data_IF_475359241301
#
_entry.id   IF_475359241301
#
_cell.length_a   1.000
_cell.length_b   1.000
_cell.length_c   1.000
_cell.angle_alpha   90.00
_cell.angle_beta   90.00
_cell.angle_gamma   90.00
#
_symmetry.space_group_name_H-M   'P 1'
#
loop_
_entity.id
_entity.type
_entity.pdbx_description
1 polymer ?
#
# COMPACT_ATOMS: atom_id res chain seq x y z
N UNK A 1 32.16 20.50 12.22
CA UNK A 1 31.09 19.67 12.31
C UNK A 1 30.32 20.31 10.90
N UNK A 2 30.30 19.23 9.89
CA UNK A 2 30.00 19.39 8.69
C UNK A 2 28.49 19.86 8.48
N UNK A 3 27.97 20.56 7.94
CA UNK A 3 26.63 21.40 8.08
C UNK A 3 25.62 20.40 7.41
N UNK A 4 24.70 19.62 8.01
CA UNK A 4 23.42 18.56 7.11
C UNK A 4 22.71 19.68 6.52
N UNK A 5 23.47 18.93 5.11
CA UNK A 5 21.92 19.31 3.50
C UNK A 5 21.09 18.48 4.14
N UNK A 6 20.10 19.19 3.99
CA UNK A 6 18.91 18.65 3.94
C UNK A 6 18.34 17.53 2.08
N UNK A 7 17.58 16.47 2.43
CA UNK A 7 17.67 15.79 0.89
C UNK A 7 16.89 16.58 0.01
N UNK A 8 16.39 17.24 0.45
CA UNK A 8 15.58 18.05 -0.77
C UNK A 8 16.87 19.34 -1.25
N UNK A 9 17.80 19.91 -0.56
CA UNK A 9 18.60 20.89 -0.78
C UNK A 9 19.85 20.22 -1.59
N UNK A 10 19.91 18.95 -1.65
CA UNK A 10 21.15 18.19 -2.75
C UNK A 10 21.00 17.92 -4.40
N UNK A 11 21.84 18.08 -5.23
CA UNK A 11 21.82 17.99 -5.88
C UNK A 11 21.10 16.40 -6.48
N UNK A 12 20.33 16.50 -7.81
CA UNK A 12 19.69 15.80 -8.20
C UNK A 12 20.40 13.79 -8.18
N UNK A 13 21.55 14.45 -8.37
CA UNK A 13 22.72 13.04 -8.50
C UNK A 13 22.91 12.52 -6.85
N UNK A 14 23.21 13.38 -6.04
CA UNK A 14 23.20 13.33 -4.65
C UNK A 14 21.91 12.58 -4.19
N UNK A 15 21.08 12.67 -4.66
CA UNK A 15 19.31 12.51 -4.14
C UNK A 15 19.18 11.06 -4.71
N UNK A 16 19.22 10.81 -6.27
CA UNK A 16 19.29 9.18 -6.61
C UNK A 16 20.33 8.30 -5.90
N UNK A 17 21.16 9.14 -5.46
CA UNK A 17 22.37 8.33 -4.93
C UNK A 17 21.51 7.67 -3.30
N UNK A 18 21.16 8.77 -2.31
CA UNK A 18 20.36 8.55 -1.49
C UNK A 18 19.18 7.49 -1.44
N UNK A 19 18.43 7.55 -2.58
CA UNK A 19 17.31 6.68 -2.98
C UNK A 19 17.83 4.82 -3.03
N UNK A 20 18.83 5.22 -3.57
CA UNK A 20 19.33 3.87 -4.38
C UNK A 20 19.41 3.14 -3.34
N UNK A 21 20.41 4.09 -1.85
CA UNK A 21 21.27 3.52 -0.95
C UNK A 21 19.77 2.85 0.07
N UNK A 22 18.99 4.01 0.21
CA UNK A 22 17.60 3.00 1.63
C UNK A 22 17.25 2.04 0.34
N UNK A 23 16.78 2.15 -0.79
CA UNK A 23 16.66 0.91 -1.10
C UNK A 23 16.91 -0.45 -1.00
N UNK A 24 18.17 -0.25 -1.16
CA UNK A 24 19.12 -1.14 -0.91
C UNK A 24 19.36 -2.14 0.36
N UNK A 25 19.22 -1.08 1.42
CA UNK A 25 19.36 -1.36 2.55
C UNK A 25 17.82 -1.76 3.01
N UNK A 26 16.67 -1.64 2.75
CA UNK A 26 15.34 -1.78 3.17
C UNK A 26 15.43 -3.24 2.18
N UNK A 27 15.90 -3.51 1.44
CA UNK A 27 15.88 -4.45 0.64
C UNK A 27 16.62 -5.66 1.10
N UNK A 28 17.72 -5.71 1.55
CA UNK A 28 19.21 -6.41 2.48
C UNK A 28 18.00 -6.99 3.90
N UNK A 29 17.88 -6.17 4.06
CA UNK A 29 17.42 -5.96 5.67
C UNK A 29 15.69 -7.08 5.49
N UNK A 30 14.57 -6.78 4.63
CA UNK A 30 13.65 -7.29 4.28
C UNK A 30 13.51 -8.19 3.48
N UNK A 31 14.15 -8.44 2.23
CA UNK A 31 13.69 -8.97 1.17
C UNK A 31 13.23 -8.51 0.11
N UNK A 32 12.25 -9.24 -0.45
CA UNK A 32 11.08 -8.59 -1.52
C UNK A 32 9.76 -10.34 -0.74
N UNK A 33 9.64 -9.86 0.82
CA UNK A 33 8.15 -10.84 0.57
C UNK A 33 6.92 -11.16 0.23
N UNK A 34 6.24 -11.47 0.15
CA UNK A 34 5.25 -11.48 -0.02
C UNK A 34 4.18 -11.01 1.04
N UNK A 35 3.76 -9.91 1.70
CA UNK A 35 2.62 -9.33 2.60
C UNK A 35 1.41 -10.11 2.75
N UNK A 36 1.27 -11.81 2.63
CA UNK A 36 0.26 -12.17 2.52
C UNK A 36 -0.97 -12.26 1.75
N UNK A 37 -0.83 -11.25 0.48
CA UNK A 37 -1.71 -10.98 -0.28
C UNK A 37 -2.09 -12.12 -1.22
N UNK A 38 -3.59 -12.45 -1.81
CA UNK A 38 -3.78 -12.89 -2.75
C UNK A 38 -3.26 -12.98 -4.02
N UNK A 39 -2.88 -13.91 -4.72
CA UNK A 39 -2.75 -13.91 -5.90
C UNK A 39 -3.26 -13.30 -7.34
N UNK A 40 -4.62 -13.41 -7.49
CA UNK A 40 -5.57 -13.16 -8.34
C UNK A 40 -5.86 -11.82 -8.03
N UNK A 41 -5.97 -11.05 -8.72
CA UNK A 41 -5.88 -9.59 -8.90
C UNK A 41 -7.62 -8.94 -8.25
N UNK A 42 -8.77 -9.88 -8.15
CA UNK A 42 -9.88 -9.77 -7.82
C UNK A 42 -9.75 -10.18 -6.51
N UNK A 43 -9.28 -11.45 -5.96
CA UNK A 43 -9.29 -11.67 -4.38
C UNK A 43 -8.13 -11.17 -3.51
N UNK A 44 -7.20 -10.51 -4.04
CA UNK A 44 -6.17 -9.22 -3.27
C UNK A 44 -7.09 -7.77 -3.30
N UNK A 45 -7.95 -7.49 -4.22
CA UNK A 45 -8.73 -6.53 -4.37
C UNK A 45 -9.65 -6.72 -3.03
N UNK A 46 -10.18 -7.71 -2.94
CA UNK A 46 -11.27 -7.68 -1.75
C UNK A 46 -10.76 -8.14 -0.54
N UNK A 47 -9.30 -8.66 -0.12
CA UNK A 47 -8.36 -8.61 0.66
C UNK A 47 -7.57 -7.34 1.39
N UNK A 48 -7.48 -6.25 0.45
CA UNK A 48 -6.62 -5.15 0.56
C UNK A 48 -7.94 -4.14 1.06
N UNK A 49 -9.34 -4.46 0.66
CA UNK A 49 -10.57 -3.75 0.98
C UNK A 49 -10.44 -3.74 2.78
N UNK A 50 -10.48 -4.91 2.82
CA UNK A 50 -10.44 -5.99 4.46
C UNK A 50 -9.65 -5.15 5.26
N UNK A 51 -8.31 -5.10 4.47
CA UNK A 51 -7.28 -5.02 5.94
C UNK A 51 -6.86 -3.37 5.97
N UNK A 52 -7.52 -2.78 5.04
CA UNK A 52 -7.64 -1.13 5.47
C UNK A 52 -7.74 -1.05 6.86
N UNK A 53 -7.21 -0.39 7.81
CA UNK A 53 -7.13 0.45 9.39
C UNK A 53 -7.87 -1.20 9.80
N UNK A 54 -7.40 -2.37 9.62
CA UNK A 54 -7.58 -3.58 10.24
C UNK A 54 -6.17 -4.18 11.06
N UNK A 55 -6.54 -4.85 11.72
CA UNK A 55 -5.55 -5.45 12.11
C UNK A 55 -5.33 -6.81 11.36
N UNK A 56 -3.77 -7.22 10.95
CA UNK A 56 -3.55 -8.59 9.64
C UNK A 56 -4.03 -9.48 9.96
N UNK A 57 -4.59 -9.87 11.46
CA UNK A 57 -4.92 -11.46 11.84
C UNK A 57 -6.34 -11.14 11.49
N UNK A 58 -7.17 -10.20 12.02
CA UNK A 58 -7.97 -10.10 11.98
C UNK A 58 -8.97 -9.63 10.60
N UNK A 59 -8.11 -9.40 9.55
CA UNK A 59 -8.13 -9.19 7.87
C UNK A 59 -8.22 -10.29 7.09
N UNK A 60 -7.10 -11.26 7.62
CA UNK A 60 -7.00 -12.39 7.31
C UNK A 60 -8.33 -13.33 7.34
N UNK A 61 -8.53 -13.66 9.15
CA UNK A 61 -9.73 -14.62 9.26
C UNK A 61 -11.28 -13.91 8.50
N UNK A 62 -11.16 -12.73 8.56
CA UNK A 62 -12.21 -12.15 7.88
C UNK A 62 -12.48 -12.79 6.09
N UNK A 63 -11.34 -12.30 6.05
CA UNK A 63 -11.44 -12.90 3.99
C UNK A 63 -11.55 -14.37 3.90
N UNK A 64 -11.04 -15.22 4.74
CA UNK A 64 -11.19 -16.85 4.76
C UNK A 64 -12.25 -17.12 4.99
N UNK A 65 -13.09 -16.40 6.02
CA UNK A 65 -14.64 -17.14 6.18
C UNK A 65 -15.26 -16.06 5.11
N UNK A 66 -15.13 -14.88 4.61
CA UNK A 66 -15.74 -14.46 3.01
C UNK A 66 -15.33 -15.86 2.38
N UNK A 67 -14.29 -16.13 1.94
CA UNK A 67 -14.00 -17.25 0.76
C UNK A 67 -15.05 -18.52 1.10
N UNK A 68 -14.93 -19.50 2.39
CA UNK A 68 -15.36 -20.03 3.16
C UNK A 68 -17.19 -19.88 2.69
N UNK A 69 -17.40 -19.08 2.23
CA UNK A 69 -19.41 -18.29 2.67
C UNK A 69 -19.29 -18.25 0.66
N UNK A 70 -18.69 -17.45 0.08
CA UNK A 70 -18.55 -17.22 -1.06
C UNK A 70 -17.73 -17.82 -2.08
N UNK A 71 -17.29 -19.23 -2.52
CA UNK A 71 -16.12 -19.57 -3.24
C UNK A 71 -15.60 -19.15 -4.28
N UNK A 72 -17.02 -18.67 -4.84
CA UNK A 72 -17.01 -17.83 -6.32
C UNK A 72 -17.53 -16.49 -6.18
N UNK A 73 -16.70 -15.83 -6.42
CA UNK A 73 -17.08 -14.03 -6.33
C UNK A 73 -18.26 -13.59 -6.70
N UNK A 74 -18.55 -14.87 -7.90
CA UNK A 74 -19.29 -14.10 -9.13
C UNK A 74 -21.08 -13.79 -7.99
N UNK A 75 -20.95 -14.96 -7.07
CA UNK A 75 -22.41 -14.87 -6.05
C UNK A 75 -22.43 -13.37 -5.19
N UNK A 76 -20.94 -12.99 -4.80
CA UNK A 76 -21.35 -11.45 -3.67
C UNK A 76 -21.91 -10.71 -4.69
N UNK A 77 -22.25 -10.59 -6.27
CA UNK A 77 -23.17 -9.46 -6.72
C UNK A 77 -24.28 -9.46 -6.31
N UNK A 78 -24.61 -10.63 -6.06
CA UNK A 78 -26.33 -11.27 -5.62
C UNK A 78 -26.54 -11.44 -3.95
N UNK A 79 -25.54 -11.52 -3.39
CA UNK A 79 -25.59 -11.76 -1.75
C UNK A 79 -25.75 -10.65 -1.57
N UNK A 80 -27.08 -10.95 0.37
CA UNK A 80 -27.31 -10.10 1.52
C UNK A 80 -26.22 -9.33 1.83
N UNK A 81 -26.30 -7.89 1.79
CA UNK A 81 -25.77 -6.98 2.35
C UNK A 81 -25.54 -7.84 3.77
N UNK A 82 -26.91 -7.69 4.77
CA UNK A 82 -26.90 -7.87 6.04
C UNK A 82 -25.96 -9.54 5.91
N UNK A 83 -26.14 -10.41 5.66
CA UNK A 83 -25.39 -11.24 5.48
C UNK A 83 -23.84 -11.26 5.41
N UNK A 84 -23.38 -10.40 4.11
CA UNK A 84 -21.92 -10.13 4.59
C UNK A 84 -21.53 -9.14 5.30
N UNK A 85 -22.05 -8.31 5.88
CA UNK A 85 -22.48 -7.72 7.37
C UNK A 85 -21.42 -8.54 8.43
N UNK A 86 -22.63 -9.37 8.62
CA UNK A 86 -22.58 -10.22 10.16
C UNK A 86 -20.53 -10.46 9.51
N UNK A 87 -20.36 -11.60 8.62
CA UNK A 87 -19.08 -12.05 8.05
C UNK A 87 -18.06 -11.27 8.62
N UNK A 88 -18.15 -9.99 8.29
CA UNK A 88 -17.04 -8.80 7.89
C UNK A 88 -16.65 -8.12 9.39
N UNK A 89 -17.97 -8.31 10.40
CA UNK A 89 -17.94 -7.22 11.89
C UNK A 89 -16.32 -7.24 12.48
N UNK A 90 -15.69 -8.53 12.63
CA UNK A 90 -14.50 -8.49 13.31
C UNK A 90 -13.66 -7.93 12.61
N UNK A 91 -13.67 -7.32 11.03
CA UNK A 91 -12.91 -6.59 10.58
C UNK A 91 -13.29 -5.04 10.35
N UNK A 92 -14.22 -4.83 10.99
CA UNK A 92 -14.95 -3.76 11.10
C UNK A 92 -15.23 -2.45 9.88
N UNK A 93 -15.84 -1.34 9.98
CA UNK A 93 -16.98 -0.92 8.98
C UNK A 93 -17.39 -2.30 7.72
N UNK A 94 -17.99 -2.54 8.83
CA UNK A 94 -18.61 -3.85 8.08
C UNK A 94 -19.84 -3.61 7.20
N UNK A 95 -20.85 -3.02 7.29
CA UNK A 95 -21.83 -2.61 6.40
C UNK A 95 -21.11 -2.09 5.34
N UNK A 96 -20.11 -0.65 5.57
CA UNK A 96 -19.56 -0.49 4.27
C UNK A 96 -19.03 -0.84 3.27
N UNK A 97 -18.11 -1.76 3.82
CA UNK A 97 -17.41 -2.67 2.83
C UNK A 97 -18.76 -3.80 2.29
N UNK A 98 -19.08 -4.79 2.87
CA UNK A 98 -20.39 -5.58 2.28
C UNK A 98 -20.72 -4.97 1.18
N UNK A 99 -21.36 -3.48 1.20
CA UNK A 99 -22.10 -2.34 0.30
C UNK A 99 -21.07 -2.14 -1.07
N UNK A 100 -19.95 -2.31 -0.59
CA UNK A 100 -18.49 -1.67 -1.63
C UNK A 100 -18.41 -2.93 -2.67
N UNK A 101 -18.07 -4.12 -1.56
CA UNK A 101 -17.60 -5.71 -2.27
C UNK A 101 -19.12 -6.12 -3.54
N UNK A 102 -20.37 -5.56 -3.13
CA UNK A 102 -21.43 -6.11 -3.56
C UNK A 102 -21.53 -4.95 -4.78
N UNK A 103 -21.13 -3.69 -5.00
CA UNK A 103 -21.29 -3.00 -5.59
C UNK A 103 -20.06 -2.98 -6.71
N UNK A 104 -18.85 -3.40 -6.47
CA UNK A 104 -17.82 -3.94 -6.99
C UNK A 104 -18.28 -5.22 -8.12
N UNK A 105 -18.63 -6.00 -7.37
CA UNK A 105 -18.91 -7.37 -7.69
C UNK A 105 -20.65 -7.30 -8.87
N UNK A 106 -21.35 -6.41 -8.49
CA UNK A 106 -21.97 -5.89 -10.00
C UNK A 106 -21.81 -4.66 -10.76
N UNK A 107 -20.67 -4.01 -10.57
CA UNK A 107 -20.60 -3.28 -11.60
C UNK A 107 -19.38 -3.73 -12.88
N UNK A 108 -18.10 -4.67 -11.76
CA UNK A 108 -17.42 -5.88 -12.75
C UNK A 108 -18.34 -6.99 -13.36
N UNK A 109 -19.39 -7.15 -13.07
CA UNK A 109 -20.46 -8.26 -13.89
C UNK A 109 -20.98 -7.79 -15.03
N UNK A 110 -21.10 -6.20 -14.98
CA UNK A 110 -21.91 -5.28 -15.74
C UNK A 110 -21.22 -5.43 -17.10
N UNK A 111 -19.52 -4.60 -16.61
CA UNK A 111 -18.62 -3.72 -17.59
C UNK A 111 -18.21 -5.13 -18.25
N UNK A 112 -17.72 -6.40 -18.19
CA UNK A 112 -17.13 -7.62 -18.16
C UNK A 112 -17.79 -8.73 -18.45
N UNK A 113 -19.23 -8.61 -18.33
CA UNK A 113 -20.14 -10.06 -18.39
C UNK A 113 -19.76 -11.07 -17.24
N UNK A 114 -18.79 -10.56 -16.10
CA UNK A 114 -18.55 -11.48 -15.60
C UNK A 114 -17.38 -10.98 -14.25
N UNK A 115 -17.54 -11.33 -12.84
CA UNK A 115 -17.09 -10.44 -12.20
C UNK A 115 -15.32 -11.04 -11.99
N UNK A 116 -14.70 -10.16 -12.68
CA UNK A 116 -13.13 -10.30 -12.67
C UNK A 116 -12.48 -9.02 -13.44
N UNK A 117 -11.10 -9.33 -12.83
CA UNK A 117 -10.45 -7.96 -13.22
C UNK A 117 -9.59 -8.48 -14.42
N UNK A 118 -9.35 -9.68 -15.06
CA UNK A 118 -8.74 -9.99 -15.95
C UNK A 118 -8.95 -9.05 -17.10
N UNK A 119 -9.83 -8.29 -17.93
CA UNK A 119 -9.48 -7.66 -19.25
C UNK A 119 -8.79 -6.66 -19.01
N UNK A 120 -8.35 -6.13 -17.02
CA UNK A 120 -7.55 -5.30 -17.05
C UNK A 120 -5.69 -5.57 -16.83
N UNK A 121 -5.80 -7.29 -17.56
CA UNK A 121 -4.33 -7.55 -17.66
C UNK A 121 -3.36 -7.17 -18.51
N UNK A 122 -3.99 -6.82 -19.61
CA UNK A 122 -3.10 -5.87 -20.21
C UNK A 122 -3.21 -4.60 -21.05
N UNK A 123 -4.08 -3.98 -20.32
CA UNK A 123 -4.21 -2.35 -20.31
C UNK A 123 -2.89 -1.57 -19.99
N UNK A 124 -2.90 -0.59 -20.22
CA UNK A 124 -1.80 0.54 -19.85
C UNK A 124 -2.20 0.52 -18.25
N UNK A 125 -1.01 1.25 -17.52
CA UNK A 125 -1.32 1.31 -15.77
C UNK A 125 -1.97 2.56 -15.72
N UNK A 126 -2.46 3.40 -16.48
CA UNK A 126 -3.23 4.82 -16.23
C UNK A 126 -4.38 3.87 -16.34
N UNK A 127 -4.99 3.05 -17.92
CA UNK A 127 -6.21 3.07 -17.55
C UNK A 127 -7.07 1.94 -16.77
N UNK A 128 -5.71 1.26 -16.40
CA UNK A 128 -6.00 0.37 -15.00
C UNK A 128 -6.64 1.26 -13.62
N UNK A 129 -5.75 2.13 -13.32
CA UNK A 129 -5.79 2.97 -12.48
C UNK A 129 -6.96 3.79 -12.46
N UNK A 130 -7.31 4.13 -13.25
CA UNK A 130 -8.64 5.17 -13.78
C UNK A 130 -10.05 3.92 -13.31
N UNK A 131 -9.80 3.12 -14.14
CA UNK A 131 -10.94 2.10 -14.15
C UNK A 131 -11.36 1.57 -12.84
N UNK A 132 -10.21 1.27 -12.13
CA UNK A 132 -10.57 1.01 -10.70
C UNK A 132 -10.58 1.97 -9.89
N UNK A 133 -10.36 2.99 -10.01
CA UNK A 133 -10.97 4.07 -9.56
C UNK A 133 -12.08 4.24 -9.25
N UNK A 134 -12.91 3.48 -10.64
CA UNK A 134 -14.43 3.72 -10.87
C UNK A 134 -15.01 3.12 -9.42
N UNK A 135 -14.56 1.86 -9.34
CA UNK A 135 -15.06 0.82 -7.88
C UNK A 135 -15.54 1.44 -7.26
N UNK A 136 -16.29 1.18 -6.01
CA UNK A 136 -17.16 1.31 -5.00
C UNK A 136 -15.62 0.83 -3.89
N UNK A 137 -15.24 2.39 -3.14
CA UNK A 137 -14.23 1.92 -2.16
C UNK A 137 -12.85 2.26 -2.73
N UNK A 138 -12.86 1.74 -3.72
CA UNK A 138 -11.23 1.62 -4.35
C UNK A 138 -10.36 3.14 -4.63
N UNK A 139 -9.59 3.67 -3.73
CA UNK A 139 -8.97 5.09 -3.63
C UNK A 139 -7.52 4.47 -4.51
N UNK A 140 -6.84 5.31 -5.61
CA UNK A 140 -5.62 5.45 -5.24
C UNK A 140 -4.66 4.29 -5.01
N UNK A 141 -4.31 4.22 -3.94
CA UNK A 141 -3.84 3.37 -3.42
C UNK A 141 -4.31 1.90 -3.14
N UNK A 142 -5.48 2.44 -3.17
CA UNK A 142 -5.64 0.38 -3.25
C UNK A 142 -5.56 -0.34 -4.33
N UNK A 143 -5.77 0.54 -5.67
CA UNK A 143 -5.58 0.22 -6.98
C UNK A 143 -4.05 0.52 -7.07
N UNK A 144 -3.37 0.67 -6.78
CA UNK A 144 -1.76 0.59 -6.60
C UNK A 144 -1.15 -0.44 -6.04
N UNK A 145 -1.76 -0.93 -4.90
CA UNK A 145 -1.55 -2.14 -4.08
C UNK A 145 -2.10 -3.13 -4.89
N UNK A 146 -2.97 -3.83 -5.75
CA UNK A 146 -3.65 -4.64 -6.36
C UNK A 146 -3.07 -4.45 -7.63
N UNK A 147 -2.63 -3.63 -8.12
CA UNK A 147 -1.65 -3.53 -9.23
C UNK A 147 -0.38 -3.82 -9.54
N UNK A 148 0.43 -3.85 -8.16
CA UNK A 148 2.02 -3.83 -7.59
C UNK A 148 1.78 -5.45 -7.19
N UNK A 149 0.85 -6.10 -6.29
CA UNK A 149 0.91 -7.30 -5.45
C UNK A 149 0.35 -8.43 -6.16
N UNK A 150 -0.49 -8.47 -6.92
CA UNK A 150 -1.06 -9.39 -7.77
C UNK A 150 -1.42 -9.30 -9.39
N UNK A 151 -0.89 -8.14 -9.94
CA UNK A 151 -0.61 -7.64 -11.51
C UNK A 151 0.68 -7.48 -11.55
N UNK A 152 1.51 -7.30 -10.49
CA UNK A 152 2.94 -7.58 -11.30
C UNK A 152 3.51 -6.14 -11.61
N UNK A 153 2.72 -5.13 -11.52
CA UNK A 153 3.12 -3.97 -12.17
C UNK A 153 4.34 -2.94 -11.40
N UNK A 154 4.92 -2.21 -12.31
CA UNK A 154 5.92 -1.42 -11.51
C UNK A 154 5.83 -0.22 -10.72
N UNK A 155 4.33 -0.03 -10.52
CA UNK A 155 3.82 0.88 -9.86
C UNK A 155 3.66 1.30 -8.28
N UNK A 156 3.79 2.09 -7.14
CA UNK A 156 4.70 2.75 -6.13
C UNK A 156 3.79 3.26 -5.37
N UNK A 157 2.56 2.21 -4.63
CA UNK A 157 1.14 1.99 -3.15
C UNK A 157 2.02 2.78 -2.29
N UNK A 158 1.17 4.44 -1.97
CA UNK A 158 1.65 5.20 -1.07
C UNK A 158 0.61 5.21 0.32
N UNK A 159 1.54 4.18 1.20
CA UNK A 159 0.38 4.10 2.22
C UNK A 159 0.72 4.71 3.50
N UNK A 160 0.47 4.55 4.62
CA UNK A 160 0.79 5.40 5.66
C UNK A 160 1.87 5.25 6.17
N UNK A 161 3.01 3.98 5.89
CA UNK A 161 4.35 3.77 6.29
C UNK A 161 5.27 4.27 5.02
N UNK A 162 5.00 4.20 3.81
CA UNK A 162 5.66 5.01 3.12
C UNK A 162 5.72 5.91 3.13
N UNK A 163 4.09 6.81 3.25
CA UNK A 163 4.26 8.50 3.19
C UNK A 163 5.17 8.95 4.77
N UNK A 164 5.16 8.34 5.87
CA UNK A 164 5.64 8.64 6.98
C UNK A 164 6.93 8.38 7.08
N UNK A 165 7.50 7.39 6.29
CA UNK A 165 9.04 7.03 6.01
C UNK A 165 9.72 8.36 5.56
N UNK A 166 9.20 8.21 3.84
CA UNK A 166 9.65 8.90 2.98
C UNK A 166 9.10 10.65 3.09
N UNK A 167 8.42 11.07 4.51
CA UNK A 167 8.46 12.67 5.05
C UNK A 167 9.90 12.45 5.77
N UNK A 168 9.45 11.20 6.79
CA UNK A 168 11.27 11.30 7.90
C UNK A 168 12.22 11.48 7.15
N UNK A 169 12.78 10.78 5.83
CA UNK A 169 13.86 11.12 5.11
C UNK A 169 14.01 12.27 4.37
N UNK A 170 12.91 13.30 4.60
CA UNK A 170 13.01 14.98 3.83
C UNK A 170 11.94 14.41 2.38
N UNK A 171 11.77 13.52 1.77
CA UNK A 171 11.83 13.31 0.40
C UNK A 171 10.48 13.90 -0.29
N UNK A 172 9.28 13.66 0.78
CA UNK A 172 8.14 14.43 0.64
C UNK A 172 8.16 15.61 1.94
N UNK A 173 7.35 16.52 1.75
CA UNK A 173 6.95 17.08 2.99
C UNK A 173 5.32 17.15 3.08
N UNK A 174 4.99 18.01 3.33
CA UNK A 174 3.16 18.20 3.83
C UNK A 174 2.44 17.39 2.95
N UNK A 175 2.89 16.91 1.71
CA UNK A 175 1.92 16.95 0.85
C UNK A 175 0.80 15.93 0.77
N UNK A 176 -0.32 16.29 0.11
CA UNK A 176 -1.58 15.20 0.08
C UNK A 176 -1.06 13.89 -0.13
N UNK A 177 -2.02 12.69 0.35
CA UNK A 177 -1.17 11.28 -0.47
C UNK A 177 -1.33 11.32 -1.94
N UNK A 178 -2.18 11.91 -2.66
CA UNK A 178 -2.44 12.06 -4.21
C UNK A 178 -0.92 12.55 -4.63
N UNK A 179 -0.54 13.88 -3.77
CA UNK A 179 0.65 14.22 -4.61
C UNK A 179 1.95 13.56 -4.47
N UNK A 180 1.71 12.98 -3.50
CA UNK A 180 2.86 11.84 -2.42
C UNK A 180 3.34 10.81 -3.74
N UNK A 181 2.00 10.21 -4.25
CA UNK A 181 2.42 8.70 -5.03
C UNK A 181 2.96 9.47 -6.43
N UNK A 182 2.87 10.52 -7.34
CA UNK A 182 3.89 11.44 -8.57
C UNK A 182 4.53 11.62 -7.77
N UNK A 183 5.17 11.81 -6.86
CA UNK A 183 6.77 12.69 -6.43
C UNK A 183 7.81 11.11 -6.02
N UNK A 184 6.70 9.99 -4.67
CA UNK A 184 7.91 9.23 -5.44
C UNK A 184 8.05 8.45 -5.78
N UNK A 185 6.84 8.22 -7.08
CA UNK A 185 7.46 7.22 -8.55
C UNK A 185 8.38 8.05 -9.02
N UNK A 186 8.09 9.55 -9.02
CA UNK A 186 9.56 10.05 -10.09
C UNK A 186 11.05 9.58 -9.05
N UNK A 187 10.92 9.33 -7.42
CA UNK A 187 12.35 9.41 -7.04
C UNK A 187 12.46 7.63 -7.34
N UNK A 188 11.84 6.95 -6.56
CA UNK A 188 11.98 5.76 -6.88
C UNK A 188 12.01 4.65 -8.23
N UNK A 189 12.97 4.29 -8.43
CA UNK A 189 13.18 3.53 -10.23
C UNK A 189 12.24 2.56 -9.89
N UNK A 190 11.59 2.36 -10.67
CA UNK A 190 10.67 1.02 -11.49
C UNK A 190 10.50 -0.15 -10.33
N UNK A 191 12.14 -0.54 -10.71
CA UNK A 191 12.70 -1.90 -11.10
C UNK A 191 12.55 -2.22 -9.42
N UNK A 192 12.86 -1.19 -8.23
CA UNK A 192 12.68 -0.84 -7.01
C UNK A 192 11.63 -0.64 -5.96
N UNK A 193 10.39 -0.61 -6.79
CA UNK A 193 9.32 0.38 -5.84
C UNK A 193 8.73 -1.18 -4.90
N UNK A 194 8.66 -2.04 -5.89
CA UNK A 194 8.29 -2.97 -4.59
C UNK A 194 9.08 -3.72 -3.66
N UNK A 195 10.08 -3.78 -4.11
CA UNK A 195 10.96 -4.36 -2.54
C UNK A 195 11.15 -2.93 -1.48
N UNK A 196 11.24 -1.61 -1.96
CA UNK A 196 10.58 -0.46 -1.33
C UNK A 196 9.60 -0.35 -0.34
N UNK A 197 8.50 -0.40 -1.62
CA UNK A 197 6.72 -0.45 -0.99
C UNK A 197 7.08 -1.55 0.66
N UNK A 198 7.70 -2.71 0.34
CA UNK A 198 7.44 -4.06 1.38
C UNK A 198 8.30 -3.68 2.42
N UNK A 199 9.63 -3.37 2.14
CA UNK A 199 10.68 -3.17 3.09
C UNK A 199 10.06 -1.72 3.44
N UNK A 200 9.78 -0.54 3.44
CA UNK A 200 8.65 0.49 4.21
C UNK A 200 7.77 -0.04 5.21
N UNK A 201 6.62 -1.11 4.80
CA UNK A 201 5.72 -1.74 5.46
C UNK A 201 5.92 -1.97 6.83
N UNK A 202 7.34 -3.52 6.50
CA UNK A 202 7.77 -4.06 7.36
C UNK A 202 8.59 -3.12 8.69
N UNK A 203 9.51 -2.05 8.09
CA UNK A 203 9.95 -0.65 8.78
C UNK A 203 9.33 -0.01 9.46
N UNK A 204 8.21 -0.06 9.17
CA UNK A 204 7.25 1.19 9.77
C UNK A 204 6.67 0.45 10.84
N UNK A 205 6.13 -0.91 10.79
CA UNK A 205 5.69 -1.52 11.55
C UNK A 205 6.88 -2.32 12.91
N UNK A 206 7.58 -2.04 12.66
CA UNK A 206 9.16 -2.59 13.69
C UNK A 206 9.70 -1.83 14.45
N UNK A 207 10.38 -0.81 13.17
CA UNK A 207 11.47 -0.15 13.80
C UNK A 207 10.69 1.89 14.07
N UNK A 208 10.39 1.96 12.41
CA UNK A 208 10.16 3.14 12.17
C UNK A 208 8.49 3.66 12.63
N UNK A 209 8.28 3.05 14.12
CA UNK A 209 6.96 3.62 14.56
C UNK A 209 6.37 5.15 14.17
N UNK A 210 5.07 5.27 13.97
CA UNK A 210 4.39 6.63 14.24
C UNK A 210 4.88 7.50 15.88
N UNK A 211 3.81 6.68 16.80
CA UNK A 211 4.80 7.40 17.93
C UNK A 211 6.24 5.76 18.05
N UNK A 212 7.35 6.56 19.05
CA UNK A 212 8.50 5.94 19.88
C UNK A 212 9.28 5.28 18.50
N UNK A 213 9.79 5.95 17.77
CA UNK A 213 10.27 4.94 16.67
C UNK A 213 11.53 4.29 17.48
N UNK A 214 11.83 3.33 17.01
CA UNK A 214 13.17 2.55 17.21
C UNK A 214 14.42 3.30 16.54
N UNK A 215 14.83 4.32 16.87
CA UNK A 215 15.79 5.03 15.46
C UNK A 215 17.62 4.72 16.19
N UNK A 216 17.38 3.61 17.25
CA UNK A 216 18.77 2.95 17.11
C UNK A 216 19.17 1.78 16.65
N UNK A 217 18.23 0.97 15.85
CA UNK A 217 17.95 0.05 15.22
C UNK A 217 17.37 0.46 13.63
N UNK A 218 17.33 1.72 13.24
CA UNK A 218 17.17 1.95 12.27
C UNK A 218 18.40 1.96 10.83
N UNK A 219 17.91 1.07 10.17
CA UNK A 219 19.00 0.40 9.19
C UNK A 219 19.30 1.53 7.80
N UNK A 220 18.31 2.61 7.82
CA UNK A 220 18.21 3.95 7.36
C UNK A 220 18.64 4.88 7.74
N UNK A 221 19.07 4.92 9.38
CA UNK A 221 18.65 5.88 9.82
C UNK A 221 19.74 7.01 9.64
N UNK A 222 21.21 6.96 9.06
CA UNK A 222 21.74 7.56 8.48
C UNK A 222 21.15 8.75 7.43
N UNK A 223 20.69 8.23 6.82
CA UNK A 223 19.52 8.95 5.97
C UNK A 223 18.54 10.01 5.80
N UNK A 224 17.99 9.71 7.00
CA UNK A 224 16.77 10.46 8.04
C UNK A 224 17.06 11.79 8.55
N UNK A 225 16.46 12.79 7.57
CA UNK A 225 16.46 14.36 8.14
C UNK A 225 15.88 14.38 8.73
N UNK A 226 14.80 13.51 9.25
CA UNK A 226 14.26 14.02 10.92
C UNK A 226 15.21 13.11 11.87
N UNK A 227 15.93 12.58 12.11
CA UNK A 227 16.56 11.64 13.22
C UNK A 227 18.24 13.41 13.23
N UNK A 228 18.27 13.43 12.40
CA UNK A 228 19.60 14.43 12.28
C UNK A 228 19.13 16.25 12.63
N UNK A 229 17.83 16.55 12.14
CA UNK A 229 17.33 17.41 12.95
C UNK A 229 16.47 17.80 14.04
N UNK A 230 17.10 16.31 14.97
CA UNK A 230 16.63 16.17 16.34
C UNK A 230 14.83 16.80 16.13
N UNK A 231 14.44 16.60 15.15
CA UNK A 231 12.75 16.89 15.04
C UNK A 231 11.79 15.63 15.16
N UNK A 232 12.82 14.70 16.25
CA UNK A 232 12.31 13.48 16.49
C UNK A 232 11.94 13.85 17.78
N UNK A 233 10.91 14.00 18.27
CA UNK A 233 10.66 14.40 19.74
C UNK A 233 10.82 13.31 20.73
N UNK A 234 11.10 11.88 20.69
CA UNK A 234 11.31 10.71 21.02
C UNK A 234 13.32 10.16 21.20
N UNK A 235 13.68 11.23 20.95
CA UNK A 235 15.22 11.38 21.04
C UNK A 235 15.66 11.76 22.05
N UNK A 236 14.81 12.60 23.41
CA UNK A 236 14.99 13.23 24.19
C UNK A 236 16.10 12.52 25.09
#
# INVERSE_FOLDING_TARGET
MLKWISFRDRSRRSQAQIVRRVCERLEKTYGRPRLGNPRSPLDDLFFILLSNRTAPMKARATYEALRKRYPRWATVADASVNEMRKIMAPAGLAAKRAAQMRGMARRLRSDFGRVTLGPLGTSPDDEVLAYMRTLPGVSTKVAYCVMMYAMGRQVLPVDVHVHRISQRLGWIGAESARNAHDLLANLVPAHRRYAFHVGCVLHGRAVCRPQEPRCSECVIGEYCDSLRRRRCPWLA
#
